data_IF_835228626083
#
_entry.id   IF_835228626083
#
_cell.length_a   1.000
_cell.length_b   1.000
_cell.length_c   1.000
_cell.angle_alpha   90.00
_cell.angle_beta   90.00
_cell.angle_gamma   90.00
#
_symmetry.space_group_name_H-M   'P 1'
#
loop_
_entity.id
_entity.type
_entity.pdbx_description
1 polymer ?
#
# COMPACT_ATOMS: atom_id res chain seq x y z
N UNK A 1 65.77 3.27 -12.95
CA UNK A 1 64.23 2.28 -12.87
C UNK A 1 63.26 3.36 -12.72
N UNK A 2 62.36 3.94 -13.46
CA UNK A 2 61.26 4.92 -13.10
C UNK A 2 60.25 3.23 -12.87
N UNK A 3 59.65 3.49 -11.64
CA UNK A 3 58.64 2.31 -10.72
C UNK A 3 57.74 3.07 -11.55
N UNK A 4 57.01 2.41 -12.59
CA UNK A 4 56.19 3.01 -13.06
C UNK A 4 54.33 1.87 -11.78
N UNK A 5 54.65 2.91 -10.83
CA UNK A 5 53.44 2.64 -10.57
C UNK A 5 52.13 2.67 -11.02
N UNK A 6 51.77 1.52 -11.18
CA UNK A 6 50.31 1.29 -11.63
C UNK A 6 49.06 2.13 -10.87
N UNK A 7 48.94 3.14 -11.23
CA UNK A 7 47.61 3.95 -10.73
C UNK A 7 46.42 3.29 -10.37
N UNK A 8 46.61 2.68 -9.40
CA UNK A 8 44.96 1.90 -9.19
C UNK A 8 44.17 3.14 -8.43
N UNK A 9 43.40 3.40 -9.60
CA UNK A 9 42.39 4.38 -9.04
C UNK A 9 41.30 3.52 -8.76
N UNK A 10 40.11 4.43 -7.98
CA UNK A 10 39.29 3.62 -7.42
C UNK A 10 38.63 3.00 -8.14
N UNK A 11 37.89 1.97 -7.79
CA UNK A 11 37.00 0.75 -8.48
C UNK A 11 35.57 1.62 -8.26
N UNK A 12 34.86 1.51 -9.56
CA UNK A 12 33.75 1.77 -9.49
C UNK A 12 32.71 0.96 -8.82
N UNK A 13 32.09 0.03 -7.96
CA UNK A 13 30.84 -0.69 -7.96
C UNK A 13 29.64 0.00 -8.06
N UNK A 14 28.62 -0.63 -8.43
CA UNK A 14 27.12 -0.62 -8.28
C UNK A 14 26.78 -1.87 -7.52
N UNK A 15 26.28 -1.43 -6.22
CA UNK A 15 26.24 -2.25 -5.00
C UNK A 15 24.69 -3.23 -6.01
N UNK A 16 24.64 -4.51 -5.61
CA UNK A 16 23.01 -5.51 -5.39
C UNK A 16 22.29 -4.65 -4.78
N UNK A 17 21.05 -5.12 -5.91
CA UNK A 17 20.16 -4.16 -4.79
C UNK A 17 19.63 -5.20 -3.80
N UNK A 18 18.78 -4.66 -2.27
CA UNK A 18 19.00 -5.24 -1.35
C UNK A 18 17.69 -6.72 -1.70
N UNK A 19 18.07 -8.01 -1.03
CA UNK A 19 18.08 -9.31 -1.40
C UNK A 19 16.00 -9.15 -0.76
N UNK A 20 15.00 -10.06 -1.22
CA UNK A 20 13.80 -9.94 -0.91
C UNK A 20 13.28 -10.77 -0.51
N UNK A 21 12.61 -11.50 0.81
CA UNK A 21 12.12 -12.61 0.99
C UNK A 21 11.68 -13.74 -0.22
N UNK A 22 11.91 -14.90 -0.39
CA UNK A 22 11.68 -15.68 -1.35
C UNK A 22 9.74 -15.54 -1.00
N UNK A 23 9.41 -16.33 -0.07
CA UNK A 23 8.11 -16.79 -0.23
C UNK A 23 7.60 -16.49 1.32
N UNK A 24 6.49 -16.42 1.51
CA UNK A 24 6.08 -16.73 3.04
C UNK A 24 4.82 -17.55 3.14
N UNK A 25 4.51 -17.97 4.09
CA UNK A 25 3.79 -19.05 4.62
C UNK A 25 2.50 -18.55 3.98
N UNK A 26 1.42 -19.68 4.00
CA UNK A 26 -0.14 -19.61 3.01
C UNK A 26 -0.71 -18.41 3.88
N UNK A 27 -1.15 -17.87 3.26
CA UNK A 27 -2.57 -16.85 3.86
C UNK A 27 -3.82 -18.10 4.47
N UNK A 28 -4.12 -18.13 5.66
CA UNK A 28 -4.80 -18.96 6.05
C UNK A 28 -6.32 -18.03 6.09
N UNK A 29 -7.30 -19.29 5.80
CA UNK A 29 -8.71 -19.32 4.69
C UNK A 29 -9.12 -17.81 5.19
N UNK A 30 -9.11 -18.33 6.49
CA UNK A 30 -10.28 -17.00 7.20
C UNK A 30 -9.70 -15.12 7.50
N UNK A 31 -8.41 -15.16 7.20
CA UNK A 31 -8.23 -14.32 7.27
C UNK A 31 -8.20 -12.98 4.96
N UNK A 32 -8.89 -11.73 6.06
CA UNK A 32 -9.51 -11.43 4.99
C UNK A 32 -8.67 -10.12 3.82
N UNK A 33 -7.59 -10.65 3.43
CA UNK A 33 -6.62 -9.85 2.67
C UNK A 33 -7.24 -8.71 1.38
N UNK A 34 -6.53 -8.37 0.51
CA UNK A 34 -6.76 -7.83 -0.66
C UNK A 34 -6.45 -8.39 -1.53
N UNK A 35 -5.12 -8.88 -1.32
CA UNK A 35 -3.90 -8.53 -2.46
C UNK A 35 -4.13 -10.13 -2.66
N UNK A 36 -4.22 -10.86 -3.82
CA UNK A 36 -3.66 -12.68 -4.03
C UNK A 36 -2.41 -12.75 -4.83
N UNK A 37 -1.62 -13.75 -4.35
CA UNK A 37 -0.86 -13.89 -4.72
C UNK A 37 -0.39 -13.58 -6.34
N UNK A 38 0.63 -13.15 -6.93
CA UNK A 38 1.19 -12.59 -7.84
C UNK A 38 0.36 -11.49 -8.62
N UNK A 39 -0.49 -10.80 -7.48
CA UNK A 39 -0.89 -9.00 -7.78
C UNK A 39 -0.06 -8.23 -7.63
N UNK A 40 -0.19 -7.09 -7.88
CA UNK A 40 0.36 -5.44 -7.11
C UNK A 40 -0.74 -4.36 -7.46
N UNK A 41 -0.86 -3.49 -6.30
CA UNK A 41 -1.33 -2.20 -6.20
C UNK A 41 -0.72 -1.44 -6.22
N UNK A 42 -0.72 -0.32 -7.38
CA UNK A 42 -0.29 1.09 -7.46
C UNK A 42 -0.89 1.89 -7.24
N UNK A 43 -0.30 3.06 -6.31
CA UNK A 43 -1.28 4.21 -6.19
C UNK A 43 -0.32 5.50 -6.67
N UNK A 44 -1.21 6.56 -6.50
CA UNK A 44 -0.75 7.99 -6.83
C UNK A 44 0.03 8.46 -5.58
N UNK A 45 0.91 8.95 -5.73
CA UNK A 45 1.54 9.81 -4.46
C UNK A 45 2.00 11.18 -4.89
N UNK A 46 2.56 12.50 -4.04
CA UNK A 46 2.73 13.60 -4.51
C UNK A 46 4.15 13.40 -4.74
N UNK A 47 4.67 12.47 -5.09
CA UNK A 47 6.41 12.38 -5.24
C UNK A 47 6.45 11.14 -6.42
N UNK A 48 5.48 10.48 -6.80
CA UNK A 48 5.52 9.69 -7.71
C UNK A 48 4.35 8.48 -7.39
N UNK A 49 5.04 7.12 -7.04
CA UNK A 49 3.97 5.78 -6.79
C UNK A 49 4.30 5.49 -5.48
N UNK A 50 3.48 5.05 -4.62
CA UNK A 50 3.56 3.65 -3.89
C UNK A 50 3.06 2.51 -4.66
N UNK A 51 3.90 0.78 -4.09
CA UNK A 51 3.42 0.00 -4.98
C UNK A 51 3.88 -1.06 -4.13
N UNK A 52 2.84 -2.14 -3.80
CA UNK A 52 2.28 -2.93 -3.20
C UNK A 52 2.50 -4.16 -4.30
N UNK A 53 3.71 -5.27 -3.92
CA UNK A 53 3.80 -6.18 -4.85
C UNK A 53 3.06 -7.43 -3.79
N UNK A 54 2.17 -8.28 -4.35
CA UNK A 54 1.41 -9.66 -3.37
C UNK A 54 2.60 -11.11 -4.31
N UNK A 55 3.58 -11.56 -2.77
CA UNK A 55 4.03 -12.65 -3.50
C UNK A 55 3.70 -13.86 -2.90
N UNK A 56 4.03 -15.06 -3.15
CA UNK A 56 3.30 -16.51 -2.61
C UNK A 56 3.18 -15.85 -1.37
N UNK A 57 1.95 -16.32 -0.91
CA UNK A 57 1.47 -16.27 0.71
C UNK A 57 1.66 -14.89 1.51
N UNK A 58 2.08 -14.80 2.44
CA UNK A 58 2.13 -13.70 3.30
C UNK A 58 3.29 -12.41 2.90
N UNK A 59 3.85 -13.01 1.72
CA UNK A 59 4.72 -12.08 0.99
C UNK A 59 4.88 -10.97 0.79
N UNK A 60 5.03 -9.59 1.09
CA UNK A 60 4.73 -8.29 0.78
C UNK A 60 5.84 -7.70 0.15
N UNK A 61 6.07 -6.89 -0.99
CA UNK A 61 7.15 -5.86 -1.23
C UNK A 61 5.95 -4.56 -0.99
N UNK A 62 7.28 -3.58 -0.56
CA UNK A 62 6.56 -2.50 -0.91
C UNK A 62 7.80 -0.97 -1.70
N UNK A 63 6.93 -0.49 -2.32
CA UNK A 63 8.20 0.12 -2.90
C UNK A 63 7.89 1.78 -2.40
N UNK A 64 8.54 2.44 -2.09
CA UNK A 64 7.93 3.86 -1.59
C UNK A 64 9.60 4.97 -2.24
N UNK A 65 9.48 6.19 -2.91
CA UNK A 65 10.37 7.04 -3.77
C UNK A 65 11.46 6.00 -4.29
N UNK A 66 11.45 4.90 -5.19
CA UNK A 66 12.06 4.27 -5.68
C UNK A 66 12.87 2.90 -4.85
N UNK A 67 12.37 2.54 -3.51
CA UNK A 67 13.09 1.77 -3.00
C UNK A 67 12.58 1.15 -2.40
N UNK A 68 12.93 -0.15 -2.46
CA UNK A 68 11.85 -1.47 -2.67
C UNK A 68 12.30 -2.26 -1.30
N UNK A 69 11.41 -2.40 -0.40
CA UNK A 69 11.51 -3.44 1.06
C UNK A 69 10.73 -4.81 0.94
N UNK A 70 10.77 -6.17 0.95
CA UNK A 70 10.55 -6.99 1.09
C UNK A 70 9.97 -7.54 2.68
N UNK A 71 8.78 -7.70 2.81
CA UNK A 71 8.62 -8.33 4.23
C UNK A 71 7.34 -9.36 4.34
N UNK A 72 7.64 -10.49 5.57
CA UNK A 72 6.73 -11.78 5.56
C UNK A 72 5.45 -10.85 6.41
N UNK A 73 4.55 -10.72 6.29
CA UNK A 73 3.22 -10.29 6.95
C UNK A 73 2.82 -11.71 7.97
N UNK A 74 2.48 -11.25 9.35
CA UNK A 74 2.11 -11.86 10.54
C UNK A 74 0.54 -12.13 10.39
N UNK A 75 -0.35 -12.97 10.09
CA UNK A 75 -2.03 -13.07 9.69
C UNK A 75 -2.38 -12.89 11.63
N UNK A 76 -3.09 -12.00 11.08
CA UNK A 76 -4.15 -11.89 12.37
C UNK A 76 -4.70 -13.23 13.01
N UNK A 77 -4.75 -13.51 14.39
CA UNK A 77 -5.46 -14.55 15.06
C UNK A 77 -7.03 -14.24 15.28
N UNK A 78 -7.12 -12.67 15.69
CA UNK A 78 -8.28 -12.26 16.13
C UNK A 78 -8.78 -10.59 15.49
N UNK A 79 -10.16 -10.66 15.43
CA UNK A 79 -10.61 -9.36 14.81
C UNK A 79 -10.06 -8.28 15.47
N UNK A 80 -9.11 -6.76 14.97
CA UNK A 80 -8.30 -6.14 15.17
C UNK A 80 -9.21 -4.90 14.66
N UNK A 81 -10.17 -4.20 15.04
CA UNK A 81 -10.78 -2.95 14.73
C UNK A 81 -11.97 -3.76 13.29
N UNK A 82 -12.51 -5.12 13.74
CA UNK A 82 -13.62 -5.33 12.47
C UNK A 82 -12.51 -6.19 11.69
N UNK A 83 -11.31 -6.31 11.60
CA UNK A 83 -10.71 -7.04 10.60
C UNK A 83 -9.92 -7.91 10.81
N UNK A 84 -9.55 -9.82 9.87
CA UNK A 84 -8.70 -10.18 10.22
C UNK A 84 -7.74 -10.55 9.32
N UNK A 85 -7.25 -8.92 8.91
CA UNK A 85 -5.80 -9.09 8.09
C UNK A 85 -4.73 -9.86 8.55
N UNK A 86 -3.83 -9.07 7.47
CA UNK A 86 -2.37 -9.34 7.68
C UNK A 86 -1.40 -8.21 8.29
N UNK A 87 -0.64 -8.39 9.19
CA UNK A 87 0.26 -7.22 9.25
C UNK A 87 1.69 -7.23 9.65
N UNK A 88 2.44 -6.42 9.68
CA UNK A 88 3.86 -6.70 9.95
C UNK A 88 4.23 -5.24 10.87
N UNK A 89 5.45 -4.88 12.36
CA UNK A 89 5.64 -3.97 12.67
C UNK A 89 6.94 -4.14 12.66
N UNK A 90 7.84 -3.38 12.09
CA UNK A 90 9.09 -3.21 12.63
C UNK A 90 9.90 -3.10 11.32
N UNK A 91 11.49 -3.52 11.57
CA UNK A 91 12.39 -3.83 10.69
C UNK A 91 12.52 -4.50 9.94
N UNK A 92 12.34 -4.60 8.63
CA UNK A 92 12.37 -5.34 7.42
C UNK A 92 13.72 -6.22 7.83
N UNK A 93 13.91 -7.91 7.61
CA UNK A 93 14.83 -8.68 7.58
C UNK A 93 15.64 -8.47 6.92
N UNK A 94 15.91 -7.72 5.49
CA UNK A 94 17.07 -7.14 4.89
C UNK A 94 17.37 -6.05 4.58
N UNK A 95 18.44 -5.70 4.74
CA UNK A 95 18.64 -3.95 5.54
C UNK A 95 19.78 -3.39 4.37
N UNK A 96 19.29 -2.08 3.85
CA UNK A 96 20.16 -1.12 3.85
C UNK A 96 18.89 -0.25 4.24
N UNK A 97 19.62 1.40 4.71
CA UNK A 97 18.80 2.26 5.10
C UNK A 97 18.52 3.40 3.89
N UNK A 98 17.20 3.33 3.67
CA UNK A 98 17.37 4.50 2.34
C UNK A 98 16.38 5.67 2.63
N UNK A 99 16.71 6.34 2.59
CA UNK A 99 16.17 7.99 2.59
C UNK A 99 15.51 7.77 4.40
N UNK A 100 16.65 7.64 5.18
CA UNK A 100 16.28 7.46 6.84
C UNK A 100 15.39 7.01 7.29
N UNK A 101 14.35 5.87 6.17
CA UNK A 101 13.86 5.08 6.79
C UNK A 101 14.01 3.62 6.92
N UNK A 102 13.81 2.92 8.43
CA UNK A 102 14.52 2.39 8.60
C UNK A 102 13.35 0.89 9.44
N UNK A 103 11.78 1.25 9.43
CA UNK A 103 11.09 0.60 10.13
C UNK A 103 9.83 0.75 9.22
N UNK A 104 8.84 -0.56 8.79
CA UNK A 104 7.78 -0.68 8.23
C UNK A 104 6.57 -0.59 8.94
N UNK A 105 5.73 0.27 9.07
CA UNK A 105 4.53 -0.13 10.18
C UNK A 105 3.00 -0.62 8.66
N UNK A 106 2.53 -2.06 9.16
CA UNK A 106 2.33 -2.16 7.73
C UNK A 106 0.77 -3.08 7.79
N UNK A 107 -0.37 -2.59 7.13
CA UNK A 107 -1.73 -3.52 7.23
C UNK A 107 -2.20 -3.64 5.92
N UNK A 108 -2.64 -5.05 5.97
CA UNK A 108 -3.37 -5.11 5.04
C UNK A 108 -4.89 -5.85 5.24
N UNK A 109 -6.18 -5.62 4.97
CA UNK A 109 -7.22 -6.11 5.26
C UNK A 109 -8.58 -5.85 4.83
N UNK A 110 -10.02 -6.20 5.48
CA UNK A 110 -11.22 -5.89 4.84
C UNK A 110 -11.66 -4.95 6.06
N UNK A 111 -12.50 -4.10 5.64
CA UNK A 111 -12.80 -3.15 7.00
C UNK A 111 -14.75 -3.38 6.56
N UNK A 112 -15.50 -3.45 6.75
CA UNK A 112 -16.83 -2.95 7.41
C UNK A 112 -17.38 -2.13 7.92
N UNK A 113 -17.92 -1.33 7.04
CA UNK A 113 -18.66 -0.04 8.36
C UNK A 113 -20.46 0.17 7.53
N UNK A 114 -20.87 0.60 8.40
CA UNK A 114 -22.21 0.52 8.50
C UNK A 114 -23.35 1.78 6.63
N UNK A 115 -21.98 2.87 6.85
CA UNK A 115 -22.21 3.78 6.32
C UNK A 115 -21.21 4.29 5.73
N UNK A 116 -21.57 5.06 4.63
CA UNK A 116 -20.18 5.66 4.01
C UNK A 116 -19.19 6.98 5.02
N UNK A 117 -20.33 7.80 5.29
CA UNK A 117 -19.64 8.29 6.83
C UNK A 117 -18.92 7.88 7.53
N UNK A 118 -19.22 6.73 8.61
CA UNK A 118 -18.14 5.68 9.07
C UNK A 118 -16.83 5.38 8.47
N UNK A 119 -16.99 5.10 7.01
CA UNK A 119 -15.78 4.83 6.51
C UNK A 119 -15.15 6.22 6.14
N UNK A 120 -15.73 7.48 5.79
CA UNK A 120 -15.01 8.67 5.88
C UNK A 120 -14.23 9.19 6.93
N UNK A 121 -14.90 9.19 8.03
CA UNK A 121 -14.70 9.51 9.51
C UNK A 121 -12.97 9.23 10.16
N UNK A 122 -13.40 7.22 9.70
CA UNK A 122 -12.47 6.90 9.90
C UNK A 122 -10.87 6.98 9.24
N UNK A 123 -10.83 6.98 8.10
CA UNK A 123 -10.12 7.73 7.55
C UNK A 123 -9.17 8.99 7.83
N UNK A 124 -10.03 10.17 8.02
CA UNK A 124 -10.04 11.37 8.80
C UNK A 124 -8.78 10.86 10.23
N UNK A 125 -9.38 9.63 11.15
CA UNK A 125 -9.06 9.60 12.52
C UNK A 125 -7.76 8.95 12.03
N UNK A 126 -7.27 7.79 11.20
CA UNK A 126 -5.69 7.73 11.15
C UNK A 126 -4.77 8.47 10.24
N UNK A 127 -5.16 9.38 9.95
CA UNK A 127 -4.40 10.57 9.65
C UNK A 127 -3.45 10.17 8.40
N UNK A 128 -3.71 9.58 8.02
CA UNK A 128 -2.51 9.10 6.71
C UNK A 128 -2.86 10.08 5.17
N UNK A 129 -2.45 9.67 4.54
CA UNK A 129 -2.26 10.34 2.91
C UNK A 129 -2.98 8.88 2.14
N UNK A 130 -3.82 9.42 1.49
CA UNK A 130 -4.95 8.42 0.77
C UNK A 130 -4.90 8.35 -1.26
N UNK A 131 -4.72 7.50 -1.67
CA UNK A 131 -5.31 7.06 -2.73
C UNK A 131 -6.79 6.10 -2.61
N UNK A 132 -7.66 6.09 -2.87
CA UNK A 132 -8.47 5.48 -3.28
C UNK A 132 -9.37 5.27 -4.25
N UNK A 133 -10.47 4.22 -4.22
CA UNK A 133 -11.50 4.27 -5.47
C UNK A 133 -12.42 3.88 -4.97
N UNK A 134 -13.67 4.41 -5.59
CA UNK A 134 -14.88 4.00 -5.71
C UNK A 134 -15.28 3.13 -5.21
N UNK A 135 -15.32 1.79 -5.66
CA UNK A 135 -15.17 0.80 -5.12
C UNK A 135 -14.59 0.44 -3.91
N UNK A 136 -14.09 1.29 -2.95
CA UNK A 136 -13.41 0.76 -1.78
C UNK A 136 -12.24 0.34 -1.76
N UNK A 137 -11.63 0.04 -2.89
CA UNK A 137 -9.77 -0.20 -2.13
C UNK A 137 -9.29 1.06 -1.49
N UNK A 138 -8.77 0.97 -0.80
CA UNK A 138 -8.48 2.33 -0.11
C UNK A 138 -6.97 1.54 0.20
N UNK A 139 -5.57 2.82 -0.23
CA UNK A 139 -4.41 2.77 -0.25
C UNK A 139 -3.85 4.02 0.98
N UNK A 140 -3.60 3.99 1.98
CA UNK A 140 -3.04 5.22 2.88
C UNK A 140 -1.54 5.12 3.07
N UNK A 141 -0.71 5.86 3.51
CA UNK A 141 0.64 6.02 3.81
C UNK A 141 0.92 6.96 4.68
N UNK A 142 1.79 7.04 5.17
CA UNK A 142 2.86 8.25 6.49
C UNK A 142 4.09 8.08 6.46
N UNK A 143 4.78 8.97 6.95
CA UNK A 143 6.02 8.59 7.01
C UNK A 143 6.09 9.18 8.55
N UNK A 144 6.43 8.46 10.04
CA UNK A 144 6.68 8.89 11.22
C UNK A 144 8.45 8.69 11.80
N UNK A 145 9.29 9.43 11.68
CA UNK A 145 10.43 9.35 12.03
C UNK A 145 11.11 8.72 11.42
N UNK A 146 11.68 7.32 11.15
CA UNK A 146 12.11 6.18 10.51
C UNK A 146 11.18 5.04 9.99
N UNK A 147 9.98 5.36 10.24
CA UNK A 147 9.02 4.24 10.24
C UNK A 147 8.45 5.27 8.92
N UNK A 148 8.14 4.10 7.77
CA UNK A 148 7.04 4.16 6.95
C UNK A 148 5.53 3.51 7.09
N UNK A 149 4.76 3.86 7.25
CA UNK A 149 3.69 3.65 7.38
C UNK A 149 2.79 2.90 6.18
N UNK A 150 2.22 1.76 6.06
CA UNK A 150 1.37 1.33 4.71
C UNK A 150 0.35 0.63 5.00
N UNK A 151 -1.13 1.45 4.52
CA UNK A 151 -2.35 0.37 5.14
C UNK A 151 -3.38 0.00 3.27
N UNK A 152 -3.58 -1.17 3.29
CA UNK A 152 -4.18 -1.20 2.29
C UNK A 152 -5.55 -2.24 2.60
N UNK A 153 -6.81 -1.30 2.53
CA UNK A 153 -7.89 -1.51 2.80
C UNK A 153 -8.54 -1.70 1.78
N UNK A 154 -9.95 -3.09 2.00
CA UNK A 154 -10.80 -2.92 0.61
C UNK A 154 -12.05 -3.08 1.94
N UNK A 155 -12.48 -1.57 1.59
CA UNK A 155 -14.41 -1.42 2.06
C UNK A 155 -15.46 -1.75 1.77
N UNK A 156 -16.03 -1.92 2.62
CA UNK A 156 -17.55 -2.62 2.47
C UNK A 156 -18.38 -1.66 3.09
N UNK A 157 -19.62 -1.60 2.96
CA UNK A 157 -20.85 -0.15 3.44
C UNK A 157 -21.79 -1.32 3.21
N UNK A 158 -22.42 -1.50 4.57
CA UNK A 158 -23.69 -2.21 4.39
C UNK A 158 -23.66 -3.36 3.64
N UNK A 159 -21.89 -4.05 4.17
CA UNK A 159 -21.69 -5.36 3.66
C UNK A 159 -21.70 -5.47 2.43
N UNK A 160 -22.14 -4.42 1.85
CA UNK A 160 -21.19 -4.75 0.00
C UNK A 160 -19.85 -3.85 -0.63
N UNK A 161 -19.37 -3.66 -1.57
CA UNK A 161 -18.73 -2.85 -2.20
C UNK A 161 -18.97 -1.79 -2.67
N UNK A 162 -19.18 -0.34 -2.09
CA UNK A 162 -19.48 0.33 -2.29
C UNK A 162 -19.66 0.87 -3.97
N UNK A 163 -20.42 2.13 -4.09
CA UNK A 163 -20.30 2.61 -5.65
C UNK A 163 -19.48 3.97 -6.20
N UNK A 164 -19.60 4.13 -5.22
CA UNK A 164 -19.08 5.68 -4.89
C UNK A 164 -18.69 5.88 -3.58
N UNK A 165 -17.06 6.57 -3.30
CA UNK A 165 -16.97 7.18 -2.08
C UNK A 165 -16.66 8.57 -2.55
N UNK A 166 -17.02 9.46 -1.30
CA UNK A 166 -16.63 11.04 -1.44
C UNK A 166 -15.29 11.17 -1.97
N UNK A 167 -14.70 11.82 -2.94
CA UNK A 167 -13.36 11.93 -3.35
C UNK A 167 -12.00 11.04 -3.29
N UNK A 168 -12.82 9.63 -3.64
CA UNK A 168 -12.24 8.70 -4.84
C UNK A 168 -12.00 9.08 -6.04
N UNK A 169 -11.06 8.73 -6.58
CA UNK A 169 -10.36 8.59 -8.13
C UNK A 169 -10.09 7.69 -8.35
N UNK A 170 -10.91 6.82 -9.10
CA UNK A 170 -10.31 5.19 -9.95
C UNK A 170 -9.43 5.27 -11.10
N UNK A 171 -8.42 6.38 -11.31
CA UNK A 171 -6.90 6.73 -11.82
C UNK A 171 -6.07 6.48 -10.91
N UNK A 172 -6.12 6.86 -10.00
CA UNK A 172 -4.94 7.07 -8.86
C UNK A 172 -4.67 5.84 -8.12
N UNK A 173 -5.53 4.47 -8.46
CA UNK A 173 -4.93 3.37 -7.90
C UNK A 173 -5.51 2.19 -8.87
N UNK A 174 -4.33 1.67 -9.65
CA UNK A 174 -4.25 0.49 -10.43
C UNK A 174 -4.10 -0.93 -9.63
N UNK A 175 -4.89 -2.20 -9.70
CA UNK A 175 -4.83 -3.20 -9.40
C UNK A 175 -4.44 -3.99 -10.65
N UNK A 176 -3.40 -4.98 -10.65
CA UNK A 176 -2.57 -5.78 -11.69
C UNK A 176 -1.52 -6.62 -11.47
N UNK A 177 -1.31 -7.60 -12.68
CA UNK A 177 -0.57 -8.61 -12.81
C UNK A 177 0.17 -8.42 -12.03
N UNK A 178 1.55 -8.57 -10.52
CA UNK A 178 2.94 -8.12 -10.49
C UNK A 178 3.67 -8.35 -11.67
N UNK A 179 4.13 -7.09 -11.67
CA UNK A 179 5.34 -6.28 -12.39
C UNK A 179 6.52 -6.64 -11.66
N UNK A 180 7.91 -7.34 -11.64
CA UNK A 180 8.97 -6.72 -10.62
C UNK A 180 9.56 -6.00 -11.55
N UNK A 181 9.82 -4.64 -10.93
CA UNK A 181 10.98 -3.84 -11.55
C UNK A 181 12.17 -3.64 -10.36
N UNK A 182 13.13 -4.24 -10.79
CA UNK A 182 14.56 -3.85 -9.28
C UNK A 182 14.92 -2.79 -9.18
N UNK A 183 15.06 -2.72 -8.12
CA UNK A 183 15.68 -1.40 -7.01
C UNK A 183 17.03 -0.84 -7.93
N UNK A 184 16.84 0.23 -8.73
CA UNK A 184 17.43 0.81 -9.36
C UNK A 184 18.49 1.46 -8.56
N UNK A 185 20.22 0.80 -8.47
CA UNK A 185 21.19 1.36 -7.72
C UNK A 185 22.01 2.12 -8.23
N UNK A 186 22.50 2.68 -7.36
CA UNK A 186 23.76 4.19 -7.54
C UNK A 186 25.03 3.34 -7.20
N UNK A 187 26.17 3.46 -8.54
CA UNK A 187 27.56 3.29 -8.44
C UNK A 187 28.18 4.36 -7.01
N UNK A 188 29.31 3.50 -6.31
CA UNK A 188 30.35 4.42 -6.13
C UNK A 188 31.68 3.89 -6.17
N UNK A 189 32.06 5.23 -5.95
CA UNK A 189 33.93 4.79 -5.59
C UNK A 189 34.07 3.81 -4.70
N UNK A 190 35.38 2.80 -4.75
CA UNK A 190 36.06 2.07 -3.97
C UNK A 190 37.56 2.31 -3.89
N UNK A 191 38.00 2.97 -2.99
CA UNK A 191 38.89 3.31 -2.63
C UNK A 191 40.30 1.68 -2.24
N UNK A 192 41.70 1.95 -2.54
CA UNK A 192 42.29 1.03 -2.27
C UNK A 192 42.52 0.39 -0.51
N UNK A 193 42.31 2.07 0.49
CA UNK A 193 42.24 2.24 1.76
C UNK A 193 40.71 1.93 2.61
N UNK A 194 40.07 1.32 1.64
CA UNK A 194 38.47 0.66 1.64
C UNK A 194 37.03 2.24 1.99
N UNK A 195 37.80 3.16 1.54
CA UNK A 195 36.66 4.69 1.73
C UNK A 195 36.20 3.96 0.36
N UNK A 196 34.78 4.60 0.91
CA UNK A 196 33.82 4.64 -0.64
C UNK A 196 33.43 6.27 -0.71
N UNK A 197 32.96 6.39 -2.00
CA UNK A 197 32.30 7.89 -2.11
C UNK A 197 31.34 8.00 -2.96
N UNK A 198 30.06 8.64 -3.24
CA UNK A 198 29.38 8.61 -4.45
C UNK A 198 29.73 8.43 -5.72
N UNK A 199 29.68 8.09 -6.81
CA UNK A 199 29.71 8.33 -7.73
C UNK A 199 29.00 8.95 -9.17
N UNK A 200 29.18 10.48 -9.02
CA UNK A 200 28.53 11.31 -9.42
C UNK A 200 29.24 11.98 -10.73
N UNK A 201 28.44 13.21 -11.27
CA UNK A 201 29.10 13.79 -12.44
C UNK A 201 30.52 14.94 -11.73
N UNK A 202 30.59 15.12 -10.25
CA UNK A 202 31.67 16.05 -10.02
C UNK A 202 32.84 14.91 -9.45
N UNK A 203 32.29 13.39 -8.89
CA UNK A 203 33.68 12.50 -8.72
C UNK A 203 34.08 11.75 -9.79
N UNK A 204 32.86 11.68 -11.29
CA UNK A 204 33.69 11.05 -12.14
C UNK A 204 34.71 12.31 -13.03
N UNK A 205 34.57 13.70 -12.68
CA UNK A 205 35.44 14.41 -13.04
C UNK A 205 36.62 14.41 -13.01
N UNK A 206 36.86 13.87 -11.33
CA UNK A 206 37.91 13.90 -10.13
C UNK A 206 38.58 12.66 -10.70
N UNK A 207 37.77 11.62 -10.79
CA UNK A 207 38.18 10.35 -11.13
C UNK A 207 38.10 9.38 -12.61
N UNK A 208 38.18 9.79 -13.38
CA UNK A 208 38.32 9.78 -15.04
C UNK A 208 39.29 8.64 -15.26
N UNK A 209 40.31 8.40 -14.62
CA UNK A 209 40.40 6.91 -14.75
C UNK A 209 40.01 5.81 -13.99
N UNK A 210 38.93 5.54 -13.01
CA UNK A 210 38.32 4.70 -12.24
C UNK A 210 37.83 3.52 -13.13
N UNK A 211 38.06 2.25 -12.75
CA UNK A 211 37.18 1.25 -13.42
C UNK A 211 36.35 1.05 -13.06
N UNK A 212 35.13 0.48 -14.11
CA UNK A 212 34.18 -0.05 -13.88
C UNK A 212 34.35 -1.46 -13.53
N UNK A 213 34.02 -2.41 -12.25
CA UNK A 213 33.89 -3.66 -12.29
C UNK A 213 33.17 -4.61 -12.74
N UNK A 214 32.74 -5.42 -13.52
CA UNK A 214 31.69 -5.92 -14.27
C UNK A 214 32.11 -7.38 -13.20
N UNK A 215 30.87 -8.03 -12.19
CA UNK A 215 31.00 -8.72 -12.03
C UNK A 215 30.30 -9.12 -12.81
N UNK A 216 30.56 -9.81 -13.73
CA UNK A 216 30.14 -11.10 -14.77
C UNK A 216 31.15 -12.31 -14.03
N UNK A 217 30.65 -12.25 -12.92
CA UNK A 217 31.31 -14.05 -12.38
C UNK A 217 30.56 -15.09 -12.86
N UNK A 218 31.25 -15.50 -14.08
CA UNK A 218 30.87 -16.97 -14.99
C UNK A 218 31.54 -17.88 -13.62
N UNK A 219 30.42 -18.00 -12.71
CA UNK A 219 30.41 -19.42 -11.83
C UNK A 219 30.42 -20.62 -12.63
N UNK A 220 31.80 -20.85 -13.11
CA UNK A 220 31.68 -21.63 -14.27
C UNK A 220 32.06 -23.41 -12.84
N UNK A 221 30.81 -23.70 -12.72
CA UNK A 221 30.69 -24.76 -11.73
C UNK A 221 30.64 -26.13 -12.50
N UNK A 222 32.54 -26.64 -12.35
CA UNK A 222 32.40 -27.61 -12.74
C UNK A 222 31.08 -28.90 -12.10
N UNK A 223 30.16 -29.35 -13.25
CA UNK A 223 29.59 -29.71 -13.31
C UNK A 223 29.78 -30.99 -14.26
N UNK A 224 30.45 -31.77 -14.04
CA UNK A 224 31.16 -32.69 -14.68
C UNK A 224 29.49 -34.14 -14.65
N UNK A 225 28.99 -33.76 -15.87
CA UNK A 225 28.15 -34.85 -15.72
C UNK A 225 27.78 -34.96 -17.64
N UNK A 226 29.03 -34.31 -18.73
CA UNK A 226 28.88 -34.48 -19.75
C UNK A 226 29.52 -35.87 -20.25
N UNK A 227 28.01 -37.04 -20.57
CA UNK A 227 27.49 -38.04 -21.32
C UNK A 227 25.97 -38.46 -20.72
N UNK A 228 25.19 -37.56 -21.33
CA UNK A 228 23.62 -38.03 -22.06
C UNK A 228 22.88 -36.79 -22.51
N UNK A 229 22.68 -36.94 -24.11
CA UNK A 229 21.44 -36.78 -24.20
C UNK A 229 21.21 -35.06 -25.22
N UNK A 230 21.45 -34.65 -25.87
CA UNK A 230 21.00 -33.19 -26.83
C UNK A 230 20.00 -33.71 -27.40
N UNK A 231 18.66 -34.60 -26.76
CA UNK A 231 17.72 -34.31 -27.42
C UNK A 231 16.40 -34.35 -26.31
N UNK A 232 16.50 -33.52 -24.84
CA UNK A 232 15.90 -33.20 -24.27
C UNK A 232 15.33 -32.06 -23.94
N UNK A 233 16.23 -31.39 -24.66
CA UNK A 233 16.40 -29.43 -24.63
C UNK A 233 15.13 -29.00 -25.19
N UNK A 234 15.03 -29.59 -26.51
CA UNK A 234 14.09 -28.96 -27.13
C UNK A 234 12.45 -29.12 -27.12
N UNK A 235 12.84 -30.59 -26.90
CA UNK A 235 11.18 -30.87 -26.15
C UNK A 235 10.68 -29.76 -24.84
N UNK A 236 11.82 -30.05 -23.90
CA UNK A 236 11.30 -28.89 -22.99
C UNK A 236 11.14 -27.39 -23.05
N UNK A 237 11.43 -26.57 -23.84
CA UNK A 237 11.69 -25.41 -24.31
C UNK A 237 10.17 -25.56 -25.23
N UNK A 238 9.94 -26.26 -25.96
CA UNK A 238 8.66 -26.04 -26.54
C UNK A 238 7.60 -26.41 -25.45
N UNK A 239 7.47 -27.70 -24.50
CA UNK A 239 6.93 -27.64 -23.77
C UNK A 239 6.82 -26.60 -22.56
N UNK A 240 7.39 -25.90 -22.14
CA UNK A 240 7.58 -24.55 -21.53
C UNK A 240 6.81 -23.54 -22.01
N UNK A 241 7.03 -23.22 -23.48
CA UNK A 241 6.07 -22.33 -24.13
C UNK A 241 4.81 -22.46 -24.56
N UNK A 242 4.39 -23.73 -24.74
CA UNK A 242 3.23 -23.94 -24.70
C UNK A 242 2.28 -23.95 -23.39
N UNK A 243 3.11 -24.38 -22.23
CA UNK A 243 2.45 -24.11 -21.19
C UNK A 243 2.20 -22.65 -20.37
N UNK A 244 3.21 -21.67 -21.22
CA UNK A 244 3.34 -20.11 -21.30
C UNK A 244 1.97 -19.59 -21.60
N UNK A 245 1.95 -19.49 -23.02
CA UNK A 245 0.69 -19.56 -24.06
C UNK A 245 -0.49 -20.34 -23.52
N UNK A 246 -0.89 -20.96 -23.02
CA UNK A 246 -1.94 -21.72 -22.47
C UNK A 246 -2.35 -21.15 -21.08
N UNK A 247 -1.71 -20.67 -20.09
CA UNK A 247 -1.68 -19.86 -18.68
C UNK A 247 -2.33 -18.46 -19.09
N UNK A 248 -1.48 -17.60 -21.17
CA UNK A 248 -1.89 -16.37 -20.90
C UNK A 248 -3.55 -16.20 -21.23
N UNK A 249 -3.49 -17.46 -22.59
CA UNK A 249 -4.85 -17.26 -22.96
C UNK A 249 -6.08 -17.95 -21.89
N UNK A 250 -5.73 -18.93 -20.73
CA UNK A 250 -6.67 -18.94 -19.68
C UNK A 250 -7.01 -17.61 -19.00
N UNK A 251 -5.89 -16.74 -18.58
CA UNK A 251 -6.18 -16.05 -17.57
C UNK A 251 -6.69 -14.69 -18.66
N UNK A 252 -6.38 -14.77 -20.15
CA UNK A 252 -7.64 -13.88 -20.72
C UNK A 252 -8.78 -14.16 -20.54
N UNK A 253 -9.11 -15.39 -20.89
CA UNK A 253 -10.15 -15.89 -20.81
C UNK A 253 -10.74 -15.22 -19.90
N UNK A 254 -10.62 -16.23 -18.75
CA UNK A 254 -11.09 -15.51 -16.81
C UNK A 254 -11.22 -13.80 -16.66
N UNK A 255 -9.97 -13.33 -17.78
CA UNK A 255 -10.44 -11.79 -17.52
C UNK A 255 -11.81 -11.58 -18.18
N UNK A 256 -11.81 -11.64 -19.28
CA UNK A 256 -13.45 -11.67 -20.31
C UNK A 256 -14.79 -11.74 -19.69
N UNK A 257 -14.72 -12.94 -19.33
CA UNK A 257 -15.66 -13.77 -18.07
C UNK A 257 -15.87 -12.79 -17.30
N UNK A 258 -15.02 -12.40 -16.62
CA UNK A 258 -15.30 -11.18 -15.16
C UNK A 258 -15.55 -10.07 -15.42
N UNK A 259 -14.94 -9.77 -16.64
CA UNK A 259 -15.72 -8.28 -17.68
C UNK A 259 -17.05 -8.51 -17.95
N UNK A 260 -17.68 -9.67 -18.37
CA UNK A 260 -18.89 -9.64 -18.62
C UNK A 260 -20.06 -9.87 -17.48
N UNK A 261 -19.52 -10.65 -16.55
CA UNK A 261 -19.82 -10.36 -15.41
C UNK A 261 -20.26 -9.23 -14.29
N UNK A 262 -19.06 -8.04 -14.64
CA UNK A 262 -19.33 -6.85 -14.23
C UNK A 262 -20.38 -6.09 -14.71
N UNK A 263 -20.24 -6.21 -16.07
CA UNK A 263 -21.35 -5.79 -17.24
C UNK A 263 -22.73 -6.00 -17.03
N UNK A 264 -22.84 -7.33 -16.36
CA UNK A 264 -24.36 -7.80 -15.91
C UNK A 264 -24.96 -7.20 -14.71
N UNK A 265 -23.64 -7.05 -13.84
CA UNK A 265 -23.77 -6.15 -12.25
C UNK A 265 -24.40 -5.21 -12.29
N UNK A 266 -23.49 -4.17 -13.02
CA UNK A 266 -24.03 -2.78 -13.60
C UNK A 266 -25.10 -2.72 -13.95
N UNK A 267 -25.22 -2.97 -15.17
CA UNK A 267 -27.06 -3.36 -15.58
C UNK A 267 -27.99 -3.62 -14.10
N UNK A 268 -27.75 -4.55 -13.54
CA UNK A 268 -28.68 -4.39 -12.47
C UNK A 268 -28.87 -3.15 -11.24
N UNK A 269 -27.63 -2.81 -11.33
CA UNK A 269 -27.39 -1.47 -10.31
C UNK A 269 -28.43 -0.35 -10.78
N UNK A 270 -28.13 -0.14 -11.93
CA UNK A 270 -28.96 0.99 -12.20
C UNK A 270 -30.41 1.25 -12.14
N UNK A 271 -31.28 0.21 -12.03
CA UNK A 271 -32.41 -0.04 -11.56
C UNK A 271 -33.42 0.24 -10.32
N UNK A 272 -32.02 0.49 -9.00
CA UNK A 272 -32.93 0.48 -8.02
C UNK A 272 -31.47 1.80 -7.25
N UNK A 273 -32.91 3.23 -7.06
CA UNK A 273 -32.21 4.43 -6.34
C UNK A 273 -32.77 3.91 -4.68
N UNK A 274 -32.09 3.88 -4.03
CA UNK A 274 -32.29 3.83 -2.53
C UNK A 274 -32.57 5.12 -1.74
N UNK A 275 -34.09 5.36 -1.24
CA UNK A 275 -33.93 6.54 -0.27
C UNK A 275 -33.24 6.58 0.72
N UNK A 276 -33.00 8.06 1.09
CA UNK A 276 -31.66 8.68 1.69
C UNK A 276 -32.47 8.42 3.08
N UNK A 277 -31.45 7.80 4.50
CA UNK A 277 -32.14 7.85 5.49
C UNK A 277 -32.71 9.05 6.14
N UNK A 278 -33.87 9.34 7.05
CA UNK A 278 -34.09 9.90 7.92
C UNK A 278 -33.31 9.82 9.14
N UNK A 279 -32.88 11.03 9.45
CA UNK A 279 -32.10 11.49 11.14
C UNK A 279 -33.29 11.96 12.09
N UNK A 280 -33.01 11.45 13.45
CA UNK A 280 -33.64 12.44 13.87
C UNK A 280 -33.14 13.77 13.91
N UNK A 281 -33.93 14.46 14.26
CA UNK A 281 -33.40 16.31 14.42
C UNK A 281 -33.69 16.73 15.97
N UNK A 282 -32.78 17.52 15.87
CA UNK A 282 -32.51 18.03 18.20
C UNK A 282 -32.42 19.39 17.69
N UNK A 283 -32.17 20.21 18.54
CA UNK A 283 -31.78 21.71 18.70
C UNK A 283 -30.78 21.99 20.15
N UNK A 284 -29.60 23.12 19.86
CA UNK A 284 -28.84 22.76 20.48
C UNK A 284 -29.61 24.24 21.60
N UNK A 285 -29.37 23.20 22.58
CA UNK A 285 -29.83 23.95 24.34
C UNK A 285 -29.16 25.33 25.02
N UNK A 286 -27.62 25.38 24.89
CA UNK A 286 -26.42 26.09 25.75
C UNK A 286 -26.61 27.17 24.60
N UNK A 287 -26.18 28.67 25.50
CA UNK A 287 -26.03 29.93 24.59
C UNK A 287 -24.77 29.76 23.50
N UNK A 288 -23.62 28.80 24.07
CA UNK A 288 -22.47 28.72 22.96
C UNK A 288 -22.39 27.57 23.75
N UNK A 289 -22.14 26.62 22.42
CA UNK A 289 -22.25 25.38 22.63
C UNK A 289 -20.79 25.01 21.65
N UNK A 290 -19.91 24.45 22.42
CA UNK A 290 -18.60 24.05 21.42
C UNK A 290 -18.62 22.71 20.94
N UNK A 291 -18.84 22.53 20.12
CA UNK A 291 -18.44 21.53 18.57
C UNK A 291 -17.11 21.10 18.57
N UNK A 292 -17.02 19.79 18.89
CA UNK A 292 -15.64 18.88 19.11
C UNK A 292 -15.17 18.14 17.59
N UNK A 293 -14.13 17.44 17.73
CA UNK A 293 -13.72 16.81 17.08
C UNK A 293 -13.67 15.51 17.22
N UNK A 294 -13.95 14.86 18.39
CA UNK A 294 -14.23 13.70 18.87
C UNK A 294 -15.12 14.04 20.32
N UNK A 295 -15.76 12.57 20.79
CA UNK A 295 -16.49 12.97 22.26
C UNK A 295 -15.89 12.50 23.31
N UNK A 296 -15.36 13.69 23.70
CA UNK A 296 -14.31 13.53 24.57
C UNK A 296 -15.07 15.33 25.01
N UNK A 297 -14.35 15.58 26.38
CA UNK A 297 -14.17 17.39 26.63
C UNK A 297 -12.40 17.81 26.33
N UNK A 298 -11.86 16.44 26.50
CA UNK A 298 -10.42 16.96 25.82
C UNK A 298 -9.78 17.52 24.58
N UNK A 299 -11.17 16.74 23.36
CA UNK A 299 -10.90 16.70 21.95
C UNK A 299 -11.25 18.35 21.55
N UNK A 300 -10.35 18.66 20.63
CA UNK A 300 -10.15 19.60 19.62
C UNK A 300 -11.45 20.13 19.53
N UNK A 301 -12.02 21.69 20.03
CA UNK A 301 -13.19 22.38 19.58
C UNK A 301 -12.74 22.83 17.65
N UNK A 302 -13.57 22.37 17.39
CA UNK A 302 -13.93 22.96 15.97
C UNK A 302 -14.71 24.28 15.34
N UNK A 303 -15.73 24.50 16.29
CA UNK A 303 -16.58 25.51 16.31
C UNK A 303 -17.38 25.69 17.22
N UNK A 304 -18.13 26.96 17.57
CA UNK A 304 -19.21 26.90 18.07
C UNK A 304 -20.61 26.79 17.27
N UNK A 305 -21.76 26.61 17.98
CA UNK A 305 -22.98 26.47 17.89
C UNK A 305 -23.84 27.50 19.08
N UNK A 306 -25.12 27.75 18.28
CA UNK A 306 -26.02 29.39 19.18
C UNK A 306 -26.84 28.61 19.70
N UNK A 307 -27.41 28.43 20.64
CA UNK A 307 -28.82 28.37 21.33
C UNK A 307 -29.92 28.49 19.87
N UNK A 308 -30.41 27.20 19.93
CA UNK A 308 -31.10 27.12 18.41
C UNK A 308 -31.27 27.11 17.36
N UNK A 309 -30.15 26.42 17.25
CA UNK A 309 -29.69 26.06 16.11
C UNK A 309 -30.04 24.14 16.00
N UNK A 310 -30.56 24.28 14.58
CA UNK A 310 -31.06 23.10 13.93
C UNK A 310 -30.21 21.76 13.83
N UNK A 311 -30.05 20.70 14.29
CA UNK A 311 -29.01 19.71 13.88
C UNK A 311 -29.14 18.04 13.91
N UNK A 312 -29.01 17.27 12.95
CA UNK A 312 -29.59 15.77 12.48
C UNK A 312 -28.31 15.40 13.50
N UNK A 313 -28.99 14.46 14.54
CA UNK A 313 -28.43 13.55 15.17
C UNK A 313 -27.68 12.57 14.13
N UNK A 314 -26.14 11.96 13.94
CA UNK A 314 -26.22 11.00 12.92
C UNK A 314 -25.52 10.01 13.97
N UNK A 315 -24.85 10.21 14.69
CA UNK A 315 -24.64 9.60 15.80
C UNK A 315 -24.37 9.36 16.95
N UNK A 316 -24.77 8.37 18.27
CA UNK A 316 -24.23 8.57 19.37
C UNK A 316 -23.05 7.95 20.01
N UNK A 317 -22.34 8.09 20.93
CA UNK A 317 -20.86 7.74 21.78
C UNK A 317 -20.76 8.39 22.73
N UNK A 318 -21.45 7.16 24.03
CA UNK A 318 -20.83 7.62 25.26
C UNK A 318 -21.30 8.99 25.96
N UNK A 319 -22.75 9.30 25.62
CA UNK A 319 -22.85 10.64 26.14
C UNK A 319 -22.90 11.77 25.27
N UNK A 320 -22.05 11.85 23.94
CA UNK A 320 -22.13 12.71 22.76
C UNK A 320 -22.68 11.93 21.82
N UNK A 321 -23.29 13.12 21.03
CA UNK A 321 -23.97 12.85 19.88
C UNK A 321 -22.84 13.81 18.37
N UNK A 322 -22.81 13.01 17.56
CA UNK A 322 -22.14 13.19 16.16
C UNK A 322 -23.36 14.06 15.40
N UNK A 323 -23.46 14.97 15.66
CA UNK A 323 -24.31 16.12 14.61
C UNK A 323 -24.15 16.44 13.43
N UNK A 324 -25.17 17.24 12.59
CA UNK A 324 -24.90 17.63 11.39
C UNK A 324 -25.94 19.53 11.28
N UNK A 325 -24.82 20.15 10.83
CA UNK A 325 -25.99 21.75 11.31
C UNK A 325 -26.56 21.55 9.37
N UNK A 326 -27.38 22.45 9.21
CA UNK A 326 -28.25 22.86 7.59
C UNK A 326 -26.74 23.57 7.03
N UNK A 327 -25.67 23.85 7.66
CA UNK A 327 -24.79 24.72 6.42
C UNK A 327 -23.52 23.29 6.46
N UNK A 328 -24.27 21.61 6.67
CA UNK A 328 -23.20 20.90 6.38
C UNK A 328 -21.87 20.31 7.66
N UNK A 329 -21.81 21.73 8.22
CA UNK A 329 -20.48 21.41 9.10
C UNK A 329 -20.93 20.15 9.94
N UNK A 330 -20.16 19.19 10.57
CA UNK A 330 -20.22 18.28 11.46
C UNK A 330 -19.34 18.42 12.35
N UNK A 331 -19.93 17.95 13.53
CA UNK A 331 -19.07 17.58 14.87
C UNK A 331 -19.83 16.86 16.41
N UNK A 332 -18.55 16.71 17.26
CA UNK A 332 -19.26 15.91 19.00
C UNK A 332 -19.86 17.32 19.46
N UNK A 333 -20.98 16.96 19.83
CA UNK A 333 -21.76 18.01 21.06
C UNK A 333 -22.25 16.31 22.19
N UNK A 334 -22.27 17.31 23.55
CA UNK A 334 -22.54 16.40 24.63
C UNK A 334 -23.89 16.45 24.42
N UNK A 335 -24.46 15.02 24.87
CA UNK A 335 -26.19 15.16 24.65
C UNK A 335 -26.95 16.25 25.35
N UNK A 336 -26.53 16.14 26.73
CA UNK A 336 -27.11 17.19 27.75
C UNK A 336 -27.45 18.51 26.65
N UNK A 337 -26.39 19.46 26.26
CA UNK A 337 -26.47 20.51 25.44
C UNK A 337 -27.61 20.21 24.21
N UNK A 338 -28.31 19.45 24.08
CA UNK A 338 -29.37 19.20 23.34
C UNK A 338 -30.42 18.79 23.43
N UNK A 339 -31.48 19.14 23.00
CA UNK A 339 -33.19 19.34 23.11
C UNK A 339 -33.51 18.50 22.22
N UNK A 340 -34.33 17.70 22.29
CA UNK A 340 -35.43 16.57 21.51
C UNK A 340 -36.17 17.20 21.07
#
# INVERSE_FOLDING_TARGET
MLLGGCATGPRIVTPEPPPIPEGGDAVPENNEIVLSDGTQIVADAPWGRIKIEAGPGLRRVYTWRGNRRGVILEPRSERFAGSMGIRYEGQPPVWEAADGITKVDVEEGQRRFETVDDAMIWMQIRRLRYAYTNDGLVVGWKTKGDTLTVEVWQFYIDGEKPTTLPGADNTRVAVGPLEVVPQKMSPHLVFADGHTEPYNTETAAQHSGARAESKASTSTISCNWFQRTFTDCSERAEAAAKAKAQAEAEAKAQAEAAAAAQAERAAAAEAATPAEPEYPSATISGSTVNIRDGSSTNSKVLFQAKEGDSVEILKEDKGWRYVKFEDDRKGWVADFLLKK
#
